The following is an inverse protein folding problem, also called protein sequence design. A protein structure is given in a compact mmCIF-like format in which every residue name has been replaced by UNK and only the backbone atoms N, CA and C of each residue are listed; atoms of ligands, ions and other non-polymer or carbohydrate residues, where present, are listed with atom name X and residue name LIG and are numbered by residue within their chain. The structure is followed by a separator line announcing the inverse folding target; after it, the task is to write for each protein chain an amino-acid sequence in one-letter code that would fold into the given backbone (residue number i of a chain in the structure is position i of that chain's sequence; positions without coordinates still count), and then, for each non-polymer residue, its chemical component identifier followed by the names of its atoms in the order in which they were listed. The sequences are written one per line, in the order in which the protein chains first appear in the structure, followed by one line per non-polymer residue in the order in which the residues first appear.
data_IF_960754939538
#
_entry.id   IF_960754939538
#
_cell.length_a   1.000
_cell.length_b   1.000
_cell.length_c   1.000
_cell.angle_alpha   90.00
_cell.angle_beta   90.00
_cell.angle_gamma   90.00
#
_symmetry.space_group_name_H-M   'P 1'
#
loop_
_entity.id
_entity.type
_entity.pdbx_description
1 polymer ?
#
# COMPACT_ATOMS: atom_id res chain seq x y z
N UNK A 1 20.47 37.82 47.04
CA UNK A 1 19.94 36.92 46.64
C UNK A 1 20.28 36.11 45.28
N UNK A 2 21.45 35.74 44.94
CA UNK A 2 21.49 34.61 43.63
C UNK A 2 22.05 33.75 43.36
N UNK A 3 21.14 33.10 43.18
CA UNK A 3 21.16 31.30 42.93
C UNK A 3 22.10 30.70 41.52
N UNK A 4 23.49 30.52 41.96
CA UNK A 4 24.39 30.34 41.10
C UNK A 4 24.00 28.83 40.99
N UNK A 5 22.93 28.84 40.31
CA UNK A 5 23.00 27.58 39.60
C UNK A 5 24.28 26.59 39.44
N UNK A 6 24.28 25.38 40.58
CA UNK A 6 25.78 24.29 40.02
C UNK A 6 26.11 24.11 38.52
N UNK A 7 27.01 23.89 37.59
CA UNK A 7 27.48 23.43 36.50
C UNK A 7 26.89 22.31 36.09
N UNK A 8 26.52 21.83 37.24
CA UNK A 8 25.65 20.55 36.97
C UNK A 8 24.49 20.65 36.71
N UNK A 9 23.59 21.44 37.56
CA UNK A 9 21.76 21.90 37.27
C UNK A 9 21.71 22.45 35.90
N UNK A 10 22.71 22.79 35.63
CA UNK A 10 22.66 23.42 33.72
C UNK A 10 22.68 22.75 32.92
N UNK A 11 23.39 21.64 33.21
CA UNK A 11 23.77 20.38 32.22
C UNK A 11 22.22 18.79 32.51
N UNK A 12 21.79 18.81 33.98
CA UNK A 12 20.48 18.15 33.56
C UNK A 12 19.63 18.81 33.10
N UNK A 13 18.82 20.05 33.48
CA UNK A 13 18.38 21.02 32.47
C UNK A 13 18.52 21.15 31.09
N UNK A 14 19.59 20.89 31.13
CA UNK A 14 19.81 20.60 29.01
C UNK A 14 19.85 18.98 28.76
N UNK A 15 19.87 18.03 29.53
CA UNK A 15 19.20 16.56 29.13
C UNK A 15 17.77 16.47 28.68
N UNK A 16 17.51 17.20 29.85
CA UNK A 16 15.79 17.44 30.63
C UNK A 16 15.28 17.67 29.48
N UNK A 17 15.60 19.28 28.87
CA UNK A 17 15.10 19.90 27.63
C UNK A 17 15.28 19.02 26.00
N UNK A 18 16.29 18.33 25.70
CA UNK A 18 17.10 17.36 24.91
C UNK A 18 15.71 16.27 24.88
N UNK A 19 15.46 16.05 26.05
CA UNK A 19 14.55 14.62 25.96
C UNK A 19 12.99 15.16 25.63
N UNK A 20 12.46 15.84 26.44
CA UNK A 20 11.17 16.61 25.78
C UNK A 20 11.13 16.84 24.93
N UNK A 21 11.96 17.48 23.79
CA UNK A 21 12.02 18.06 22.63
C UNK A 21 12.10 16.85 21.95
N UNK A 22 12.49 15.65 21.91
CA UNK A 22 12.60 14.33 21.20
C UNK A 22 11.48 13.86 21.52
N UNK A 23 10.56 13.73 22.51
CA UNK A 23 9.49 13.55 23.06
C UNK A 23 8.54 14.16 22.00
N UNK A 24 8.38 15.56 22.35
CA UNK A 24 7.45 16.39 21.38
C UNK A 24 7.57 16.35 19.77
N UNK A 25 8.85 15.60 19.33
CA UNK A 25 9.19 15.52 18.30
C UNK A 25 8.49 14.06 17.48
N UNK A 26 8.39 13.40 18.75
CA UNK A 26 7.89 11.59 18.53
C UNK A 26 7.10 11.38 18.42
N UNK A 27 5.97 12.28 19.71
CA UNK A 27 4.58 12.53 19.56
C UNK A 27 4.17 13.58 18.44
N UNK A 28 4.87 14.52 17.96
CA UNK A 28 4.27 14.91 17.01
C UNK A 28 4.23 14.03 15.68
N UNK A 29 5.51 12.94 15.58
CA UNK A 29 5.32 12.52 14.34
C UNK A 29 4.77 11.23 14.28
N UNK A 30 4.27 11.09 16.03
CA UNK A 30 3.01 9.81 16.03
C UNK A 30 1.45 10.07 16.25
N UNK A 31 1.34 10.95 16.84
CA UNK A 31 0.26 12.00 16.74
C UNK A 31 -0.63 12.29 15.00
N UNK A 32 0.79 12.42 14.09
CA UNK A 32 0.08 13.39 13.50
C UNK A 32 -0.15 12.53 12.50
N UNK A 33 -0.41 10.87 12.82
CA UNK A 33 -0.68 9.92 11.78
C UNK A 33 -2.33 9.38 12.27
N UNK A 34 -3.30 10.55 12.89
CA UNK A 34 -4.77 10.11 13.40
C UNK A 34 -5.55 9.69 11.89
N UNK A 35 -4.64 10.05 10.86
CA UNK A 35 -5.33 9.69 9.58
C UNK A 35 -5.39 7.93 9.77
N UNK A 36 -4.20 7.26 9.92
CA UNK A 36 -4.41 5.72 10.18
C UNK A 36 -5.71 5.07 10.93
N UNK A 37 -5.47 5.69 12.26
CA UNK A 37 -6.56 5.51 12.99
C UNK A 37 -8.15 5.71 12.69
N UNK A 38 -8.32 6.72 11.79
CA UNK A 38 -9.37 7.03 11.09
C UNK A 38 -9.44 6.12 9.77
N UNK A 39 -9.18 5.53 9.16
CA UNK A 39 -8.58 4.25 8.25
C UNK A 39 -8.93 3.18 8.86
N UNK A 40 -8.69 2.96 10.10
CA UNK A 40 -8.17 1.30 10.80
C UNK A 40 -10.05 1.44 11.14
N UNK A 41 -10.72 2.44 11.43
CA UNK A 41 -12.41 2.55 12.04
C UNK A 41 -13.17 2.41 10.58
N UNK A 42 -12.60 3.20 9.43
CA UNK A 42 -13.54 3.08 8.62
C UNK A 42 -13.42 1.99 7.64
N UNK A 43 -12.58 1.09 7.69
CA UNK A 43 -12.00 0.24 7.24
C UNK A 43 -13.02 -0.86 7.60
N UNK A 44 -13.57 -0.70 8.78
CA UNK A 44 -15.12 -1.77 9.12
C UNK A 44 -16.14 -1.24 8.41
N UNK A 45 -16.30 -0.26 7.69
CA UNK A 45 -17.60 0.18 6.74
C UNK A 45 -17.12 -0.41 5.19
N UNK A 46 -16.07 -0.93 4.48
CA UNK A 46 -15.64 -1.21 3.52
C UNK A 46 -16.89 -2.34 3.20
N UNK A 47 -17.53 -2.50 2.16
CA UNK A 47 -18.77 -3.36 1.56
C UNK A 47 -17.78 -3.91 0.71
N UNK A 48 -17.97 -5.51 0.71
CA UNK A 48 -17.63 -6.28 -0.36
C UNK A 48 -18.15 -5.89 -1.76
N UNK A 49 -17.80 -6.01 -2.96
CA UNK A 49 -18.08 -5.49 -3.98
C UNK A 49 -16.91 -6.00 -5.27
N UNK A 50 -17.43 -6.07 -6.18
CA UNK A 50 -16.93 -6.15 -7.52
C UNK A 50 -17.02 -5.22 -8.68
N UNK A 51 -16.35 -4.50 -8.87
CA UNK A 51 -15.99 -4.06 -10.23
C UNK A 51 -15.35 -4.84 -11.96
N UNK A 52 -16.35 -4.27 -12.71
CA UNK A 52 -15.54 -4.68 -14.18
C UNK A 52 -15.40 -3.98 -15.05
N UNK A 53 -14.43 -3.82 -16.04
CA UNK A 53 -14.18 -3.38 -16.65
C UNK A 53 -13.76 -3.75 -18.36
N UNK A 54 -13.94 -3.17 -19.28
CA UNK A 54 -13.88 -3.57 -21.28
C UNK A 54 -12.67 -3.14 -21.34
N UNK A 55 -11.79 -4.31 -21.59
CA UNK A 55 -10.11 -3.57 -21.83
C UNK A 55 -10.17 -3.39 -23.50
N UNK A 56 -9.79 -2.46 -24.10
CA UNK A 56 -10.14 -1.53 -25.22
C UNK A 56 -8.65 -1.49 -26.24
N UNK A 57 -8.47 -2.09 -27.15
CA UNK A 57 -7.02 -1.42 -28.08
C UNK A 57 -8.18 -0.84 -29.32
N UNK A 58 -7.58 0.23 -29.61
CA UNK A 58 -7.94 0.78 -30.42
C UNK A 58 -9.71 0.79 -31.08
N UNK A 59 -10.34 1.15 -29.58
CA UNK A 59 -12.07 1.31 -29.65
C UNK A 59 -12.20 -0.45 -29.69
N UNK A 60 -11.89 -0.89 -30.07
CA UNK A 60 -12.18 -2.47 -30.20
C UNK A 60 -11.76 -2.88 -28.76
N UNK A 61 -13.25 -4.12 -28.32
CA UNK A 61 -12.76 -5.34 -27.10
C UNK A 61 -11.85 -5.83 -26.64
N UNK A 62 -10.61 -6.33 -26.51
CA UNK A 62 -9.61 -7.14 -26.79
C UNK A 62 -9.79 -8.25 -25.51
N UNK A 63 -10.68 -7.98 -24.13
CA UNK A 63 -10.89 -8.27 -23.56
C UNK A 63 -11.75 -7.54 -21.93
N UNK A 64 -11.15 -8.32 -21.03
CA UNK A 64 -12.16 -7.62 -19.91
C UNK A 64 -11.20 -7.79 -18.76
N UNK A 65 -11.37 -7.11 -17.39
CA UNK A 65 -10.42 -6.48 -16.17
C UNK A 65 -11.78 -6.48 -15.09
N UNK A 66 -11.20 -7.47 -13.82
CA UNK A 66 -12.05 -7.06 -12.56
C UNK A 66 -11.43 -7.08 -11.58
N UNK A 67 -11.79 -6.29 -10.24
CA UNK A 67 -11.23 -6.21 -9.09
C UNK A 67 -12.65 -6.11 -8.27
N UNK A 68 -11.82 -7.32 -7.51
CA UNK A 68 -12.91 -7.97 -6.75
C UNK A 68 -12.87 -7.00 -5.39
N UNK A 69 -13.01 -6.97 -4.43
CA UNK A 69 -13.06 -6.46 -2.92
C UNK A 69 -13.87 -7.10 -1.78
N UNK A 70 -13.07 -7.81 -1.11
CA UNK A 70 -13.60 -8.73 0.16
C UNK A 70 -13.29 -8.12 1.34
N UNK A 71 -13.86 -8.34 2.51
CA UNK A 71 -13.56 -8.06 3.96
C UNK A 71 -13.68 -9.25 4.92
N UNK A 72 -12.37 -9.35 5.76
CA UNK A 72 -12.05 -10.35 6.25
C UNK A 72 -12.00 -10.20 8.19
N UNK A 73 -12.16 -11.24 8.79
CA UNK A 73 -12.14 -11.08 10.05
C UNK A 73 -10.70 -10.37 10.03
N UNK A 74 -9.37 -10.44 9.58
CA UNK A 74 -7.97 -10.15 9.50
C UNK A 74 -7.90 -8.82 8.68
N UNK A 75 -8.46 -8.22 7.68
CA UNK A 75 -8.46 -6.92 7.01
C UNK A 75 -9.56 -6.80 5.71
N UNK A 76 -8.75 -6.69 4.40
CA UNK A 76 -9.39 -6.17 2.85
C UNK A 76 -8.49 -7.32 2.08
N UNK A 77 -9.02 -7.92 2.02
CA UNK A 77 -8.35 -8.84 -0.03
C UNK A 77 -9.06 -8.05 -1.22
N UNK A 78 -8.47 -8.09 -1.91
CA UNK A 78 -8.46 -7.37 -3.53
C UNK A 78 -7.67 -8.59 -4.32
N UNK A 79 -8.86 -8.59 -4.78
CA UNK A 79 -8.45 -9.39 -6.48
C UNK A 79 -8.66 -8.68 -7.40
N UNK A 80 -7.41 -8.72 -8.04
CA UNK A 80 -7.69 -8.09 -9.98
C UNK A 80 -7.73 -9.32 -10.66
N UNK A 81 -8.32 -9.46 -11.86
CA UNK A 81 -8.38 -10.36 -12.67
C UNK A 81 -8.11 -9.61 -14.33
N UNK A 82 -6.87 -9.87 -15.33
CA UNK A 82 -7.30 -9.15 -16.39
C UNK A 82 -6.81 -10.55 -17.29
N UNK A 83 -7.87 -10.56 -18.38
CA UNK A 83 -7.54 -11.26 -19.59
C UNK A 83 -7.84 -10.15 -20.78
N UNK A 84 -6.58 -10.63 -22.23
CA UNK A 84 -6.82 -9.88 -22.71
C UNK A 84 -6.00 -10.43 -23.94
N UNK A 85 -6.58 -10.53 -24.94
CA UNK A 85 -6.30 -11.04 -26.31
C UNK A 85 -4.87 -9.88 -26.89
N UNK A 86 -3.67 -10.21 -26.87
CA UNK A 86 -2.58 -9.32 -27.55
C UNK A 86 -1.70 -9.89 -28.40
N UNK A 87 -1.71 -8.74 -29.23
CA UNK A 87 -0.58 -8.85 -30.56
C UNK A 87 0.76 -9.01 -30.35
N UNK A 88 1.56 -9.98 -30.15
CA UNK A 88 2.88 -10.44 -29.81
C UNK A 88 3.31 -10.99 -30.67
N UNK A 89 4.54 -10.31 -31.60
CA UNK A 89 5.45 -10.77 -32.72
C UNK A 89 4.30 -11.44 -33.83
N UNK A 90 3.28 -10.44 -33.73
CA UNK A 90 2.46 -10.73 -35.17
C UNK A 90 0.86 -11.42 -34.76
N UNK A 91 1.12 -12.56 -33.85
CA UNK A 91 0.08 -13.73 -33.84
C UNK A 91 -0.28 -12.75 -32.46
N UNK A 92 -1.40 -13.08 -32.17
CA UNK A 92 -2.79 -13.30 -31.10
C UNK A 92 -2.31 -13.68 -29.88
N UNK A 93 -1.87 -13.54 -29.38
CA UNK A 93 -1.44 -13.81 -27.87
C UNK A 93 -2.76 -13.58 -26.85
N UNK A 94 -3.18 -14.87 -26.05
CA UNK A 94 -4.45 -14.54 -24.28
C UNK A 94 -3.28 -14.33 -23.60
N UNK A 95 -2.96 -12.79 -23.20
CA UNK A 95 -2.45 -12.66 -21.94
C UNK A 95 -3.62 -12.28 -20.26
N UNK A 96 -3.50 -13.29 -19.82
CA UNK A 96 -3.41 -12.70 -18.18
C UNK A 96 -2.92 -12.23 -17.38
N UNK A 97 -3.40 -11.92 -16.03
CA UNK A 97 -2.97 -10.90 -14.90
C UNK A 97 -3.81 -11.25 -14.06
N UNK A 98 -3.22 -11.56 -12.66
CA UNK A 98 -3.85 -12.37 -11.66
C UNK A 98 -3.03 -11.31 -10.90
N UNK A 99 -4.03 -10.67 -9.53
CA UNK A 99 -3.25 -10.22 -8.13
C UNK A 99 -4.22 -10.62 -7.48
N UNK A 100 -3.15 -10.94 -6.35
CA UNK A 100 -4.21 -11.00 -4.46
C UNK A 100 -3.51 -9.87 -3.87
N UNK A 101 -4.00 -9.29 -3.14
CA UNK A 101 -3.93 -8.52 -2.38
C UNK A 101 -4.09 -8.39 -1.07
N UNK A 102 -3.72 -8.40 0.06
CA UNK A 102 -3.86 -8.24 1.50
C UNK A 102 -3.63 -6.97 1.91
N UNK A 103 -4.73 -6.76 2.42
CA UNK A 103 -4.34 -5.12 3.47
C UNK A 103 -4.93 -5.32 4.92
N UNK A 104 -4.33 -4.73 5.32
CA UNK A 104 -4.72 -4.47 6.98
C UNK A 104 -5.90 -3.57 7.21
N UNK A 105 -6.71 -3.65 8.10
CA UNK A 105 -7.83 -2.74 8.12
C UNK A 105 -7.71 -1.51 8.07
N UNK A 106 -6.33 -1.01 8.17
CA UNK A 106 -6.34 0.98 8.13
C UNK A 106 -5.55 0.67 6.15
N UNK A 107 -6.31 0.13 5.31
CA UNK A 107 -5.79 -0.17 3.91
C UNK A 107 -4.32 -0.06 3.50
N UNK A 108 -3.33 -0.47 4.50
CA UNK A 108 -1.89 -1.04 4.39
C UNK A 108 -1.94 -1.95 3.93
N UNK A 109 -1.04 -2.54 2.47
CA UNK A 109 -0.79 -3.72 1.75
C UNK A 109 -0.14 -4.58 2.68
N UNK A 110 -0.60 -5.75 3.46
CA UNK A 110 0.39 -6.78 3.94
C UNK A 110 1.44 -7.67 3.25
N UNK A 111 0.45 -8.48 2.48
CA UNK A 111 1.11 -8.84 1.74
C UNK A 111 0.65 -9.06 0.09
N UNK A 112 1.15 -9.09 -0.79
CA UNK A 112 0.70 -9.62 -2.53
C UNK A 112 0.98 -10.70 -3.24
N UNK A 113 0.25 -11.50 -4.09
CA UNK A 113 0.76 -12.37 -5.06
C UNK A 113 0.21 -11.87 -6.57
N UNK A 114 0.90 -12.03 -7.14
CA UNK A 114 0.96 -11.46 -9.00
C UNK A 114 0.97 -12.48 -9.93
N UNK A 115 0.20 -13.22 -10.31
CA UNK A 115 0.94 -14.22 -11.64
C UNK A 115 0.42 -13.52 -13.39
N UNK A 116 1.25 -13.26 -13.94
CA UNK A 116 1.27 -13.33 -15.31
C UNK A 116 1.61 -14.29 -16.25
N UNK A 117 0.76 -14.41 -17.03
CA UNK A 117 0.95 -15.12 -18.41
C UNK A 117 0.76 -14.76 -19.80
N UNK A 118 1.14 -14.47 -20.94
CA UNK A 118 0.97 -14.06 -21.80
C UNK A 118 1.46 -14.68 -23.27
N UNK A 119 1.09 -16.24 -22.57
CA UNK A 119 1.19 -17.19 -23.88
C UNK A 119 3.31 -17.21 -24.08
N UNK A 120 3.75 -16.34 -23.52
CA UNK A 120 5.43 -16.87 -23.24
C UNK A 120 5.71 -17.39 -21.51
N UNK A 121 6.86 -17.73 -20.90
CA UNK A 121 6.97 -18.03 -19.69
C UNK A 121 6.41 -17.36 -18.88
N UNK A 122 5.67 -17.84 -17.62
CA UNK A 122 4.94 -17.28 -16.70
C UNK A 122 5.62 -16.98 -15.73
N UNK A 123 5.40 -15.30 -15.17
CA UNK A 123 5.77 -14.92 -14.03
C UNK A 123 4.86 -14.77 -13.19
N UNK A 124 5.73 -14.86 -11.90
CA UNK A 124 5.08 -15.01 -10.42
C UNK A 124 5.67 -14.40 -9.90
N UNK A 125 5.19 -13.44 -9.03
CA UNK A 125 6.05 -12.39 -8.19
C UNK A 125 4.87 -12.89 -6.91
N UNK A 126 5.70 -11.95 -5.36
CA UNK A 126 4.99 -12.42 -4.54
C UNK A 126 6.01 -11.09 -3.29
N UNK A 127 5.17 -10.71 -2.41
CA UNK A 127 5.28 -9.54 -1.65
C UNK A 127 5.16 -9.69 -0.21
N UNK A 128 5.89 -9.29 0.78
CA UNK A 128 5.51 -9.29 2.03
C UNK A 128 5.66 -8.15 2.82
N UNK A 129 5.02 -6.73 2.97
CA UNK A 129 5.55 -5.79 4.03
C UNK A 129 5.53 -5.83 5.48
N UNK A 130 6.58 -5.40 5.99
CA UNK A 130 7.56 -5.65 7.09
C UNK A 130 7.34 -3.36 7.80
N UNK A 131 5.84 -3.69 8.50
CA UNK A 131 5.65 -2.42 8.90
C UNK A 131 4.94 -1.56 8.00
N UNK A 132 5.88 -0.22 7.89
CA UNK A 132 5.97 0.44 6.98
C UNK A 132 7.70 1.21 5.57
N UNK A 133 8.13 0.23 6.34
CA UNK A 133 9.56 0.01 5.81
C UNK A 133 10.01 -0.60 5.22
N UNK A 134 9.72 -1.57 4.88
CA UNK A 134 10.67 -2.84 4.21
C UNK A 134 9.45 -3.69 3.42
N UNK A 135 10.09 -3.74 1.96
CA UNK A 135 8.90 -5.19 1.13
C UNK A 135 10.15 -5.88 0.72
N UNK A 136 9.55 -7.46 1.20
CA UNK A 136 10.73 -8.47 0.74
C UNK A 136 9.82 -8.52 -0.47
N UNK A 137 10.34 -9.00 -1.84
CA UNK A 137 9.60 -9.75 -2.55
C UNK A 137 10.64 -10.19 -3.13
N UNK A 138 9.46 -11.45 -4.10
CA UNK A 138 10.43 -12.19 -4.42
C UNK A 138 9.91 -12.30 -6.09
N UNK A 139 10.64 -13.03 -6.20
CA UNK A 139 10.29 -12.68 -8.48
C UNK A 139 10.53 -14.08 -8.82
N UNK A 140 9.57 -14.92 -9.50
CA UNK A 140 9.77 -16.14 -10.29
C UNK A 140 9.98 -16.06 -11.71
N UNK A 141 10.89 -16.44 -12.33
CA UNK A 141 10.31 -16.52 -13.93
C UNK A 141 10.74 -17.74 -14.53
N UNK A 142 10.19 -18.62 -15.34
CA UNK A 142 10.55 -19.69 -15.85
C UNK A 142 12.07 -19.85 -16.11
N UNK A 143 12.55 -18.83 -16.53
CA UNK A 143 14.02 -19.11 -17.03
C UNK A 143 15.26 -18.78 -15.74
N UNK A 144 14.91 -18.61 -14.96
CA UNK A 144 15.52 -17.66 -13.30
C UNK A 144 14.90 -18.19 -11.97
N UNK A 145 16.25 -19.04 -11.04
CA UNK A 145 16.11 -19.30 -9.60
C UNK A 145 14.95 -17.99 -8.92
N UNK A 146 14.55 -18.29 -8.27
CA UNK A 146 13.56 -17.30 -7.18
C UNK A 146 14.46 -16.14 -6.81
N UNK A 147 14.42 -14.90 -7.75
CA UNK A 147 15.48 -13.44 -6.78
C UNK A 147 14.40 -13.16 -5.98
N UNK A 148 15.08 -12.89 -4.48
CA UNK A 148 14.22 -12.07 -3.97
C UNK A 148 15.15 -10.76 -3.46
N UNK A 149 14.47 -9.93 -3.13
CA UNK A 149 15.16 -8.55 -3.01
C UNK A 149 14.12 -7.76 -1.91
N UNK A 150 15.12 -7.11 -1.47
CA UNK A 150 14.63 -6.16 -0.03
C UNK A 150 14.65 -4.84 -0.79
N UNK A 151 12.92 -4.18 -0.37
CA UNK A 151 13.12 -2.76 -0.67
C UNK A 151 12.66 -1.85 0.22
N UNK A 152 13.68 -0.76 0.39
CA UNK A 152 13.32 0.08 1.26
C UNK A 152 11.88 0.97 1.23
N UNK A 153 10.92 1.07 2.13
CA UNK A 153 9.84 1.71 1.76
C UNK A 153 9.95 3.18 2.37
N UNK A 154 9.33 4.30 2.36
CA UNK A 154 9.70 6.05 2.73
C UNK A 154 8.08 5.76 3.43
N UNK A 155 7.29 4.76 3.07
CA UNK A 155 5.88 4.68 3.96
C UNK A 155 4.91 3.58 3.89
N UNK A 156 3.87 3.71 4.10
CA UNK A 156 2.63 2.26 3.94
C UNK A 156 2.58 2.49 2.60
N UNK A 157 2.36 1.62 2.09
CA UNK A 157 2.01 0.73 0.66
C UNK A 157 0.55 1.08 0.86
N UNK A 158 -0.44 2.08 -0.24
CA UNK A 158 -1.41 1.95 -0.52
C UNK A 158 -1.80 1.47 -2.21
N UNK A 159 -2.60 0.91 -2.27
CA UNK A 159 -3.37 0.48 -3.84
C UNK A 159 -4.01 1.12 -4.24
N UNK A 160 -3.13 1.96 -5.51
CA UNK A 160 -3.95 2.92 -6.34
C UNK A 160 -5.37 2.59 -6.73
N UNK A 161 -5.75 1.62 -6.68
CA UNK A 161 -7.69 1.11 -6.82
C UNK A 161 -8.41 1.44 -5.30
N UNK A 162 -7.68 1.46 -4.36
CA UNK A 162 -8.51 1.94 -3.18
C UNK A 162 -8.22 3.59 -2.99
N UNK A 163 -7.49 3.79 -3.40
CA UNK A 163 -6.93 5.30 -3.07
C UNK A 163 -8.28 6.38 -3.02
N UNK A 164 -9.33 6.05 -3.59
CA UNK A 164 -10.77 6.67 -3.95
C UNK A 164 -11.56 6.08 -2.56
N UNK A 165 -10.78 5.05 -2.24
CA UNK A 165 -11.78 4.70 -1.05
C UNK A 165 -10.98 5.21 0.59
N UNK A 166 -9.79 5.00 0.31
CA UNK A 166 -8.77 6.09 1.59
C UNK A 166 -9.31 7.39 1.42
N UNK A 167 -9.54 7.70 0.71
CA UNK A 167 -9.76 9.58 0.83
C UNK A 167 -11.40 9.50 1.27
N UNK A 168 -12.02 9.29 0.37
CA UNK A 168 -13.04 9.13 1.12
C UNK A 168 -13.19 8.66 2.75
N UNK A 169 -12.97 7.21 3.30
CA UNK A 169 -13.00 7.29 4.39
C UNK A 169 -11.98 8.05 5.80
N UNK A 170 -10.76 8.46 4.73
CA UNK A 170 -9.79 9.17 5.74
C UNK A 170 -10.49 10.44 6.00
N UNK A 171 -10.90 11.42 5.58
CA UNK A 171 -11.13 12.50 5.54
C UNK A 171 -12.33 13.10 4.75
N UNK A 172 -13.88 13.78 4.73
CA UNK A 172 -14.82 14.54 4.11
C UNK A 172 -14.09 15.04 2.99
N UNK A 173 -14.03 15.08 1.95
CA UNK A 173 -13.28 15.74 0.50
C UNK A 173 -13.98 17.09 0.40
N UNK A 174 -13.25 18.31 0.94
CA UNK A 174 -13.67 19.75 0.21
C UNK A 174 -12.92 19.98 -0.80
N UNK A 175 -13.52 21.01 -1.75
CA UNK A 175 -13.56 21.53 -2.60
C UNK A 175 -12.23 22.08 -2.77
N UNK A 176 -11.03 21.81 -3.54
CA UNK A 176 -9.68 22.36 -3.94
C UNK A 176 -8.87 21.85 -2.66
N UNK A 177 -9.09 21.03 -1.89
CA UNK A 177 -8.11 20.35 -0.64
C UNK A 177 -7.17 19.24 -0.79
N UNK A 178 -6.05 19.51 -0.56
CA UNK A 178 -5.39 18.57 -0.79
C UNK A 178 -5.06 17.35 -0.02
N UNK A 179 -5.25 16.15 -0.31
CA UNK A 179 -4.74 14.83 0.16
C UNK A 179 -3.67 14.19 0.40
N UNK A 180 -2.72 14.14 1.15
CA UNK A 180 -1.98 13.32 2.05
C UNK A 180 -2.47 12.18 2.44
N UNK A 181 -1.81 10.69 1.52
CA UNK A 181 -2.00 9.07 2.35
C UNK A 181 -0.72 8.88 2.30
#
# INVERSE_FOLDING_TARGET
MSTVGSRRGRMAAGVLGLWVGGLALLAKKELFRPHMEKLREAGLSVSPGASYYAVLQQGQQIGFASSTIDTTDGGISVHDYLVADLPIGGELHRATARTEVELTRALRVSQFKMQVDAGLAPIDASGQVFGDSLLIVAVRSATTQVDTHRVRLDGPILLPTLVPLAVVLGERPEKGAHVSL
#
